data_IF_948553319011
#
_entry.id   IF_948553319011
#
_cell.length_a   1.000
_cell.length_b   1.000
_cell.length_c   1.000
_cell.angle_alpha   90.00
_cell.angle_beta   90.00
_cell.angle_gamma   90.00
#
_symmetry.space_group_name_H-M   'P 1'
#
loop_
_entity.id
_entity.type
_entity.pdbx_description
1 polymer ?
#
# COMPACT_ATOMS: atom_id res chain seq x y z
N UNK A 1 -13.95 -77.23 10.10
CA UNK A 1 -12.76 -76.64 10.78
C UNK A 1 -11.73 -76.10 10.39
N UNK A 2 -10.69 -76.57 9.35
CA UNK A 2 -9.50 -75.80 9.12
C UNK A 2 -9.81 -74.71 7.73
N UNK A 3 -10.97 -74.80 6.60
CA UNK A 3 -10.91 -73.70 5.83
C UNK A 3 -11.42 -72.69 6.48
N UNK A 4 -12.34 -72.39 7.32
CA UNK A 4 -13.01 -71.23 7.92
C UNK A 4 -11.74 -70.58 8.88
N UNK A 5 -11.13 -70.97 9.34
CA UNK A 5 -10.24 -70.36 9.87
C UNK A 5 -9.29 -69.29 9.38
N UNK A 6 -9.17 -70.23 7.98
CA UNK A 6 -8.53 -69.55 6.72
C UNK A 6 -8.99 -68.04 6.07
N UNK A 7 -10.85 -68.88 5.85
CA UNK A 7 -11.03 -67.72 5.59
C UNK A 7 -11.66 -66.50 6.62
N UNK A 8 -11.42 -65.87 7.60
CA UNK A 8 -11.30 -65.74 8.91
C UNK A 8 -10.53 -64.84 9.07
N UNK A 9 -9.19 -65.48 8.63
CA UNK A 9 -7.83 -64.34 8.79
C UNK A 9 -7.58 -63.91 7.44
N UNK A 10 -8.46 -64.01 5.96
CA UNK A 10 -8.58 -63.50 5.17
C UNK A 10 -9.17 -61.86 5.14
N UNK A 11 -10.50 -62.25 5.51
CA UNK A 11 -11.58 -61.40 6.28
C UNK A 11 -10.20 -60.31 7.17
N UNK A 12 -10.50 -60.85 8.26
CA UNK A 12 -9.43 -59.68 9.29
C UNK A 12 -8.62 -58.83 8.80
N UNK A 13 -7.77 -59.47 7.93
CA UNK A 13 -6.49 -58.83 6.98
C UNK A 13 -7.07 -58.05 6.18
N UNK A 14 -8.32 -58.04 5.37
CA UNK A 14 -8.94 -57.18 4.18
C UNK A 14 -9.60 -55.70 4.92
N UNK A 15 -9.73 -56.31 6.36
CA UNK A 15 -10.62 -55.40 7.09
C UNK A 15 -9.90 -54.35 7.70
N UNK A 16 -8.49 -54.99 8.21
CA UNK A 16 -7.17 -54.22 8.68
C UNK A 16 -6.83 -53.42 7.57
N UNK A 17 -6.41 -54.16 6.45
CA UNK A 17 -6.22 -53.14 5.28
C UNK A 17 -6.90 -51.67 4.75
N UNK A 18 -8.36 -52.19 4.26
CA UNK A 18 -8.97 -50.79 4.37
C UNK A 18 -9.18 -49.67 5.65
N UNK A 19 -9.17 -50.51 6.95
CA UNK A 19 -8.94 -49.67 8.55
C UNK A 19 -7.52 -48.60 8.12
N UNK A 20 -6.45 -49.17 7.78
CA UNK A 20 -5.32 -48.85 7.53
C UNK A 20 -4.88 -47.36 6.19
N UNK A 21 -5.93 -47.83 5.06
CA UNK A 21 -6.21 -47.39 4.35
C UNK A 21 -7.15 -45.89 4.34
N UNK A 22 -7.98 -45.69 4.97
CA UNK A 22 -8.93 -44.87 5.48
C UNK A 22 -8.46 -44.26 6.28
N UNK A 23 -6.97 -44.53 7.70
CA UNK A 23 -6.71 -43.95 7.98
C UNK A 23 -5.50 -42.71 7.54
N UNK A 24 -5.07 -43.28 6.22
CA UNK A 24 -4.04 -42.89 5.29
C UNK A 24 -4.52 -41.82 3.97
N UNK A 25 -5.73 -41.88 4.28
CA UNK A 25 -6.75 -40.51 3.22
C UNK A 25 -7.28 -39.47 4.26
N UNK A 26 -7.09 -39.61 5.36
CA UNK A 26 -7.48 -38.48 6.72
C UNK A 26 -6.38 -37.86 7.21
N UNK A 27 -4.87 -38.29 6.73
CA UNK A 27 -4.21 -37.12 6.75
C UNK A 27 -4.45 -35.79 6.07
N UNK A 28 -5.03 -34.58 6.85
CA UNK A 28 -5.09 -33.18 6.53
C UNK A 28 -3.79 -33.12 5.31
N UNK A 29 -3.57 -33.13 4.24
CA UNK A 29 -2.86 -32.48 3.00
C UNK A 29 -2.15 -31.29 3.92
N UNK A 30 -1.12 -31.30 4.36
CA UNK A 30 -0.32 -30.41 4.65
C UNK A 30 -0.34 -29.21 3.68
N UNK A 31 -1.28 -28.69 3.58
CA UNK A 31 -1.40 -27.00 2.82
C UNK A 31 0.09 -26.72 3.14
N UNK A 32 1.25 -26.66 2.40
CA UNK A 32 1.98 -25.82 2.16
C UNK A 32 1.60 -24.55 1.84
N UNK A 33 1.54 -23.55 3.44
CA UNK A 33 1.14 -22.33 2.97
C UNK A 33 2.28 -21.79 2.15
N UNK A 34 1.73 -21.51 1.09
CA UNK A 34 2.48 -20.84 -0.29
C UNK A 34 3.24 -19.74 0.32
N UNK A 35 4.81 -19.77 -0.09
CA UNK A 35 5.37 -18.47 0.69
C UNK A 35 4.49 -17.15 0.28
N UNK A 36 4.26 -16.48 1.86
CA UNK A 36 3.92 -14.74 1.74
C UNK A 36 4.22 -14.27 0.71
N UNK A 37 3.73 -13.51 -0.26
CA UNK A 37 3.91 -12.03 -0.93
C UNK A 37 4.00 -10.62 0.14
N UNK A 38 5.63 -10.59 0.24
CA UNK A 38 6.12 -9.72 1.58
C UNK A 38 6.09 -8.00 1.06
N UNK A 39 4.76 -7.38 1.56
CA UNK A 39 4.55 -5.65 1.71
C UNK A 39 5.02 -5.04 2.52
N UNK A 40 6.20 -4.41 1.81
CA UNK A 40 6.89 -2.97 2.83
C UNK A 40 6.38 -1.64 3.11
N UNK A 41 6.05 -1.48 3.69
CA UNK A 41 5.32 -0.21 4.03
C UNK A 41 5.78 0.86 4.91
N UNK A 42 7.06 1.76 4.29
CA UNK A 42 7.81 2.91 4.71
C UNK A 42 6.52 4.13 4.91
N UNK A 43 6.00 4.26 6.56
CA UNK A 43 5.10 5.41 7.42
C UNK A 43 5.66 5.74 7.95
N UNK A 44 4.68 6.95 7.78
CA UNK A 44 5.19 7.97 9.59
C UNK A 44 3.75 7.40 10.26
N UNK A 45 4.13 6.48 11.33
CA UNK A 45 3.40 5.89 12.44
C UNK A 45 2.85 7.03 13.09
N UNK A 46 3.80 8.06 13.50
CA UNK A 46 3.46 8.85 14.63
C UNK A 46 1.98 10.02 14.24
N UNK A 47 1.64 9.94 12.61
CA UNK A 47 1.08 10.77 12.23
C UNK A 47 0.17 10.13 11.64
N UNK A 48 -1.14 10.76 11.48
CA UNK A 48 -2.09 10.84 10.98
C UNK A 48 -2.55 9.57 9.48
N UNK A 49 -1.47 10.24 8.10
CA UNK A 49 -1.21 9.47 7.04
C UNK A 49 -0.24 8.09 7.49
N UNK A 50 0.52 7.91 8.27
CA UNK A 50 0.65 6.84 8.61
C UNK A 50 0.38 5.88 9.29
N UNK A 51 -0.24 6.05 10.45
CA UNK A 51 -1.27 4.81 11.01
C UNK A 51 -2.45 4.44 10.40
N UNK A 52 -3.37 5.46 9.75
CA UNK A 52 -4.60 5.37 9.26
C UNK A 52 -4.16 4.46 7.82
N UNK A 53 -2.95 4.45 7.22
CA UNK A 53 -2.45 3.40 6.20
C UNK A 53 -2.10 2.42 7.08
N UNK A 54 -1.15 2.00 7.31
CA UNK A 54 -0.61 1.11 8.23
C UNK A 54 -2.12 0.76 8.79
N UNK A 55 -3.22 0.84 9.31
CA UNK A 55 -4.11 0.12 10.05
C UNK A 55 -5.09 -0.16 8.10
N UNK A 56 -5.28 0.36 7.35
CA UNK A 56 -6.14 -0.28 6.44
C UNK A 56 -5.15 -0.83 5.30
N UNK A 57 -3.43 -0.64 5.46
CA UNK A 57 -2.88 -1.65 4.94
C UNK A 57 -3.37 -3.26 5.77
N UNK A 58 -3.30 -3.30 6.82
CA UNK A 58 -3.52 -4.37 7.31
C UNK A 58 -5.03 -5.06 7.80
N UNK A 59 -5.71 -4.08 7.46
CA UNK A 59 -7.03 -4.69 7.28
C UNK A 59 -7.59 -5.12 6.08
N UNK A 60 -7.11 -4.97 4.65
CA UNK A 60 -6.94 -5.15 3.44
C UNK A 60 -6.19 -6.94 3.30
N UNK A 61 -4.85 -6.77 4.44
CA UNK A 61 -3.89 -8.36 4.29
C UNK A 61 -4.91 -8.94 5.12
N UNK A 62 -5.33 -8.38 5.82
CA UNK A 62 -6.61 -9.79 6.58
C UNK A 62 -7.48 -9.93 6.22
N UNK A 63 -8.53 -9.54 5.22
CA UNK A 63 -9.19 -9.94 4.48
C UNK A 63 -9.10 -10.42 3.28
N UNK A 64 -7.77 -9.87 2.85
CA UNK A 64 -7.87 -10.98 1.22
C UNK A 64 -6.88 -12.56 1.93
N UNK A 65 -5.92 -12.45 2.30
CA UNK A 65 -5.95 -13.70 3.50
C UNK A 65 -7.15 -14.17 4.03
N UNK A 66 -8.02 -13.37 4.32
CA UNK A 66 -9.36 -14.74 5.26
C UNK A 66 -10.08 -15.34 4.01
N UNK A 67 -9.95 -14.21 2.55
CA UNK A 67 -10.73 -15.28 1.93
C UNK A 67 -9.57 -16.27 1.10
N UNK A 68 -8.40 -16.56 1.57
CA UNK A 68 -7.90 -17.58 0.45
C UNK A 68 -6.56 -16.90 -0.03
N UNK A 69 -6.79 -15.78 0.01
CA UNK A 69 -5.33 -15.10 -1.04
C UNK A 69 -5.57 -15.00 -2.18
N UNK A 70 -4.30 -13.82 -2.12
CA UNK A 70 -4.26 -13.63 -3.90
C UNK A 70 -4.05 -14.61 -4.37
N UNK A 71 -4.26 -14.99 -5.92
CA UNK A 71 -4.59 -15.94 -6.96
C UNK A 71 -3.44 -15.57 -8.18
N UNK A 72 -2.31 -16.16 -7.70
CA UNK A 72 -0.94 -15.77 -8.79
C UNK A 72 -0.88 -17.05 -9.96
N UNK A 73 -1.02 -17.36 -11.01
CA UNK A 73 -1.16 -17.69 -11.72
C UNK A 73 -1.80 -19.20 -11.39
N UNK A 74 -3.07 -19.13 -10.49
CA UNK A 74 -3.78 -20.25 -10.15
C UNK A 74 -3.35 -21.05 -8.85
N UNK A 75 -1.87 -20.22 -8.08
CA UNK A 75 -1.89 -20.66 -6.70
C UNK A 75 -2.15 -19.67 -5.83
N UNK A 76 -2.94 -20.14 -4.73
CA UNK A 76 -3.21 -18.84 -3.87
C UNK A 76 -2.23 -18.65 -2.75
N UNK A 77 -1.71 -17.55 -2.69
CA UNK A 77 -0.66 -16.82 -2.01
C UNK A 77 -1.27 -16.06 -0.65
N UNK A 78 -0.72 -15.91 0.38
CA UNK A 78 -1.28 -14.90 1.28
C UNK A 78 -0.53 -13.36 1.47
N UNK A 79 -0.62 -12.31 1.73
CA UNK A 79 0.36 -11.65 1.75
C UNK A 79 0.68 -11.32 3.29
N UNK A 80 1.79 -10.93 3.56
CA UNK A 80 2.68 -10.48 4.90
C UNK A 80 2.91 -8.71 4.45
N UNK A 81 3.14 -8.55 5.77
CA UNK A 81 3.36 -6.83 5.52
C UNK A 81 4.53 -6.35 6.57
N UNK A 82 5.33 -5.72 6.35
CA UNK A 82 6.08 -5.35 6.98
C UNK A 82 6.52 -3.58 7.15
N UNK A 83 5.88 -2.87 8.18
CA UNK A 83 6.17 -1.90 8.58
C UNK A 83 7.11 -1.26 9.22
N UNK A 84 7.65 -0.23 8.83
CA UNK A 84 8.89 0.51 8.98
C UNK A 84 8.74 2.42 8.87
N UNK A 85 9.00 2.82 10.45
CA UNK A 85 8.81 4.23 10.33
C UNK A 85 9.74 5.32 9.71
N UNK A 86 9.20 5.85 8.99
CA UNK A 86 9.85 6.14 8.23
C UNK A 86 10.61 8.23 8.93
N UNK A 87 9.50 8.17 10.12
CA UNK A 87 9.88 9.91 10.53
C UNK A 87 9.71 10.54 9.57
N UNK A 88 9.01 10.74 8.09
CA UNK A 88 8.95 11.44 7.53
C UNK A 88 7.85 12.53 7.55
N UNK A 89 7.06 12.65 8.45
CA UNK A 89 6.35 13.68 8.44
C UNK A 89 6.68 14.77 10.00
N UNK A 90 7.73 13.88 10.93
CA UNK A 90 8.52 14.51 11.98
C UNK A 90 9.22 15.87 11.67
N UNK A 91 9.34 17.24 11.87
CA UNK A 91 9.71 18.36 11.86
C UNK A 91 11.10 18.43 12.19
N UNK A 92 11.99 18.62 11.51
CA UNK A 92 13.57 18.30 11.36
C UNK A 92 14.23 17.06 11.29
N UNK A 93 13.10 15.96 10.94
CA UNK A 93 13.93 14.77 10.28
C UNK A 93 14.18 14.44 9.09
N UNK A 94 15.47 14.66 9.28
CA UNK A 94 16.35 14.43 7.37
C UNK A 94 15.20 13.56 6.52
N UNK A 95 15.54 13.54 5.38
CA UNK A 95 15.19 12.57 4.26
C UNK A 95 16.17 11.20 4.61
N UNK A 96 17.20 11.35 4.76
CA UNK A 96 18.07 10.11 5.10
C UNK A 96 17.35 9.01 5.87
N UNK A 97 16.70 9.25 6.26
CA UNK A 97 15.86 8.67 7.57
C UNK A 97 14.52 7.58 6.76
N UNK A 98 14.27 8.14 5.70
CA UNK A 98 12.93 7.61 4.71
C UNK A 98 13.83 7.06 4.13
N UNK A 99 14.70 7.48 3.49
CA UNK A 99 15.79 6.24 2.30
C UNK A 99 16.15 5.39 3.01
N UNK A 100 16.98 5.28 4.50
CA UNK A 100 17.17 4.13 5.14
C UNK A 100 16.01 3.07 5.75
N UNK A 101 14.75 3.45 5.82
CA UNK A 101 13.21 2.61 6.15
C UNK A 101 13.00 2.40 4.72
N UNK A 102 13.45 2.84 3.53
CA UNK A 102 13.15 1.94 2.22
C UNK A 102 14.19 1.08 2.11
N UNK A 103 15.79 1.63 2.17
CA UNK A 103 16.74 0.31 1.87
C UNK A 103 16.19 -0.65 2.88
N UNK A 104 16.18 -0.71 4.17
CA UNK A 104 16.26 -1.48 5.30
C UNK A 104 14.98 -2.24 4.52
N UNK A 105 13.82 -1.82 4.21
CA UNK A 105 12.40 -2.74 3.49
C UNK A 105 13.17 -3.71 2.36
N UNK A 106 13.84 -3.29 1.52
CA UNK A 106 13.79 -4.06 0.35
C UNK A 106 15.36 -4.87 0.81
N UNK A 107 16.58 -4.22 1.19
CA UNK A 107 17.78 -5.05 1.66
C UNK A 107 17.62 -6.26 2.58
N UNK A 108 16.82 -6.17 3.98
CA UNK A 108 17.03 -6.63 4.84
C UNK A 108 15.62 -7.01 4.91
N UNK A 109 14.76 -6.74 4.71
CA UNK A 109 13.21 -7.31 4.79
C UNK A 109 12.57 -8.51 4.11
N UNK A 110 13.64 -8.22 2.52
CA UNK A 110 13.60 -8.44 1.25
C UNK A 110 11.95 -8.68 0.65
N UNK A 111 10.99 -7.19 1.17
CA UNK A 111 9.98 -7.54 0.51
C UNK A 111 9.57 -7.22 -0.93
N UNK A 112 8.72 -8.02 -1.84
CA UNK A 112 8.56 -8.44 -3.02
C UNK A 112 7.98 -6.91 -3.44
N UNK A 113 7.01 -5.92 -2.98
CA UNK A 113 6.67 -4.92 -2.85
C UNK A 113 6.36 -3.67 -1.92
N UNK A 114 6.43 -2.52 -2.56
CA UNK A 114 6.56 -1.44 -1.53
C UNK A 114 4.87 -0.84 -1.40
N UNK A 115 4.26 -0.32 -0.63
CA UNK A 115 2.63 0.09 -0.63
C UNK A 115 2.27 0.69 0.58
N UNK A 116 2.02 2.21 0.04
CA UNK A 116 2.44 2.85 1.24
C UNK A 116 2.77 4.54 1.28
N UNK A 117 3.97 4.60 1.59
CA UNK A 117 4.97 5.66 1.59
C UNK A 117 5.97 5.35 1.06
N UNK A 118 7.19 6.14 0.87
CA UNK A 118 7.30 7.31 1.95
C UNK A 118 6.21 8.49 2.14
N UNK A 119 5.75 9.48 3.19
CA UNK A 119 4.41 10.30 3.12
C UNK A 119 5.18 11.96 2.54
N UNK A 120 6.06 12.04 2.97
CA UNK A 120 6.70 13.61 2.35
C UNK A 120 6.94 13.59 1.19
N UNK A 121 6.58 14.51 0.05
CA UNK A 121 7.35 14.39 -1.35
C UNK A 121 8.33 14.12 -1.43
N UNK A 122 9.45 14.59 -1.03
CA UNK A 122 10.50 15.04 -1.40
C UNK A 122 11.21 13.47 -0.70
N UNK A 123 10.90 12.62 0.19
CA UNK A 123 11.01 11.72 0.72
C UNK A 123 10.72 10.72 -0.66
N UNK A 124 9.53 10.45 -1.17
CA UNK A 124 9.19 9.85 -2.20
C UNK A 124 9.86 10.02 -3.42
N UNK A 125 10.39 11.09 -3.63
CA UNK A 125 11.41 11.83 -4.88
C UNK A 125 12.97 11.00 -4.61
N UNK A 126 12.98 11.36 -3.30
CA UNK A 126 14.57 10.70 -3.06
C UNK A 126 14.96 9.01 -3.05
N UNK A 127 13.33 8.80 -2.88
CA UNK A 127 13.67 7.04 -3.02
C UNK A 127 13.91 6.35 -4.52
N UNK A 128 13.40 7.23 -5.48
CA UNK A 128 13.27 7.08 -7.26
C UNK A 128 14.34 6.34 -7.53
N UNK A 129 15.54 6.92 -7.27
CA UNK A 129 17.14 6.22 -7.48
C UNK A 129 17.17 4.71 -6.93
N UNK A 130 16.67 4.73 -6.04
CA UNK A 130 17.19 3.40 -5.03
C UNK A 130 15.95 2.09 -5.35
N UNK A 131 14.52 2.78 -6.03
CA UNK A 131 13.25 1.76 -6.85
C UNK A 131 14.00 1.37 -8.08
N UNK A 132 14.90 2.10 -8.53
CA UNK A 132 15.30 1.82 -9.85
C UNK A 132 16.53 0.70 -9.62
N UNK A 133 17.55 0.91 -8.82
CA UNK A 133 18.45 0.11 -8.54
C UNK A 133 18.16 -0.86 -8.11
N UNK A 134 16.92 -1.39 -7.55
CA UNK A 134 16.67 -2.78 -7.10
C UNK A 134 15.35 -3.30 -7.69
N UNK A 135 15.23 -2.35 -8.90
CA UNK A 135 13.67 -2.89 -9.46
C UNK A 135 12.71 -2.66 -8.70
N UNK A 136 12.49 -2.28 -7.39
CA UNK A 136 11.31 -2.37 -6.41
C UNK A 136 10.32 -1.55 -7.11
N UNK A 137 9.10 -2.39 -7.42
CA UNK A 137 7.55 -2.29 -7.65
C UNK A 137 7.18 -1.19 -6.04
N UNK A 138 7.02 -0.18 -6.26
CA UNK A 138 6.31 0.98 -5.47
C UNK A 138 5.10 1.67 -5.50
N UNK A 139 4.10 1.46 -4.66
CA UNK A 139 2.89 2.17 -5.11
C UNK A 139 2.19 2.53 -4.18
N UNK A 140 2.96 4.04 -4.17
CA UNK A 140 2.06 5.43 -3.18
C UNK A 140 0.58 5.46 -3.17
N UNK A 141 0.41 4.88 -1.93
CA UNK A 141 -0.95 5.00 -1.75
C UNK A 141 -1.47 6.22 -0.26
N UNK A 142 -0.52 7.04 0.04
CA UNK A 142 -0.61 7.73 1.31
C UNK A 142 0.24 9.12 0.68
N UNK A 143 -0.14 10.16 1.13
CA UNK A 143 0.98 11.47 0.97
C UNK A 143 0.55 11.65 -0.68
N UNK A 144 2.25 12.39 -0.52
CA UNK A 144 2.93 12.82 -1.85
C UNK A 144 2.29 13.29 -3.33
N UNK A 145 1.50 14.24 -2.83
CA UNK A 145 1.34 15.51 -2.99
C UNK A 145 1.35 16.25 -3.88
N UNK A 146 2.47 16.64 -4.65
CA UNK A 146 3.68 16.84 -5.35
C UNK A 146 2.85 16.29 -6.47
N UNK A 147 3.60 17.43 -7.84
CA UNK A 147 3.28 17.31 -9.22
C UNK A 147 4.53 16.83 -9.47
N UNK A 148 5.52 17.05 -9.19
CA UNK A 148 6.83 17.07 -8.99
C UNK A 148 7.10 15.17 -9.50
N UNK A 149 6.58 14.36 -8.47
CA UNK A 149 6.22 12.97 -8.55
C UNK A 149 5.84 12.30 -9.96
N UNK A 150 4.98 12.30 -10.06
CA UNK A 150 5.10 11.85 -11.54
C UNK A 150 5.09 12.60 -12.86
N UNK A 151 5.58 14.17 -12.60
CA UNK A 151 6.17 14.48 -13.76
C UNK A 151 7.54 13.66 -13.81
N UNK A 152 8.66 13.76 -12.57
CA UNK A 152 9.95 13.22 -12.76
C UNK A 152 9.96 11.69 -13.23
N UNK A 153 9.22 10.98 -12.77
CA UNK A 153 8.22 10.16 -13.58
C UNK A 153 8.00 9.74 -15.30
N UNK A 154 7.61 10.66 -15.71
CA UNK A 154 6.52 10.77 -17.20
C UNK A 154 7.84 11.20 -17.91
N UNK A 155 9.05 11.66 -17.42
CA UNK A 155 10.08 12.51 -17.84
C UNK A 155 11.03 11.74 -17.91
N UNK A 156 11.20 10.92 -17.00
CA UNK A 156 12.47 9.61 -17.28
C UNK A 156 11.71 8.37 -17.19
N UNK A 157 10.74 7.93 -17.67
CA UNK A 157 10.07 6.47 -17.78
C UNK A 157 10.70 5.26 -17.53
N UNK A 158 11.80 4.73 -18.28
CA UNK A 158 12.89 3.73 -18.07
C UNK A 158 13.12 3.94 -17.29
N UNK A 159 13.69 4.96 -16.49
CA UNK A 159 14.44 5.01 -15.25
C UNK A 159 13.28 4.68 -13.89
N UNK A 160 12.03 4.99 -14.04
CA UNK A 160 11.37 5.26 -12.79
C UNK A 160 10.50 4.60 -13.09
N UNK A 161 9.78 3.28 -14.26
CA UNK A 161 8.84 2.42 -14.40
C UNK A 161 8.35 1.83 -13.58
N UNK A 162 9.38 1.76 -11.75
CA UNK A 162 8.88 0.70 -10.87
C UNK A 162 7.94 1.81 -9.85
N UNK A 163 7.52 2.89 -10.15
CA UNK A 163 7.03 4.08 -9.40
C UNK A 163 6.29 4.34 -9.85
N UNK A 164 4.54 3.73 -8.70
CA UNK A 164 3.24 3.98 -9.27
C UNK A 164 2.50 5.30 -7.83
N UNK A 165 1.70 5.58 -8.55
CA UNK A 165 1.04 6.24 -7.09
C UNK A 165 -0.68 5.75 -7.49
N UNK A 166 -1.57 6.05 -6.22
CA UNK A 166 -2.69 5.90 -6.49
C UNK A 166 -3.34 7.32 -5.26
N UNK A 167 -2.41 8.02 -4.93
CA UNK A 167 -3.13 9.30 -4.13
C UNK A 167 -2.83 10.45 -5.22
N UNK A 168 -3.85 11.31 -4.57
CA UNK A 168 -4.25 12.61 -5.65
C UNK A 168 -2.72 13.53 -5.76
N UNK A 169 -2.97 14.64 -6.72
CA UNK A 169 -1.88 15.91 -6.32
C UNK A 169 -2.61 16.93 -6.02
N UNK A 170 -1.87 17.84 -5.72
CA UNK A 170 -2.58 19.07 -5.23
C UNK A 170 -3.23 19.90 -6.58
N UNK A 171 -2.81 20.34 -7.46
CA UNK A 171 -3.42 20.80 -8.84
C UNK A 171 -4.87 20.08 -9.19
N UNK A 172 -4.72 18.89 -8.99
CA UNK A 172 -6.08 18.45 -9.23
C UNK A 172 -7.26 18.03 -8.56
N UNK A 173 -6.74 18.24 -7.16
CA UNK A 173 -7.39 18.18 -5.77
C UNK A 173 -8.11 19.50 -5.98
N UNK A 174 -7.03 20.89 -6.16
CA UNK A 174 -7.49 22.31 -6.32
C UNK A 174 -8.60 22.26 -7.72
N UNK A 175 -8.54 21.64 -8.42
CA UNK A 175 -9.38 22.34 -9.89
C UNK A 175 -10.60 21.49 -9.96
N UNK A 176 -10.19 19.80 -9.32
CA UNK A 176 -11.45 19.10 -9.87
C UNK A 176 -11.89 18.59 -8.61
N UNK A 177 -11.62 19.19 -7.39
CA UNK A 177 -12.14 18.84 -5.92
C UNK A 177 -12.71 20.06 -5.72
N UNK A 178 -12.07 20.92 -4.86
CA UNK A 178 -11.91 22.29 -4.40
C UNK A 178 -12.82 23.41 -4.87
N UNK A 179 -12.24 23.45 -6.60
CA UNK A 179 -13.10 24.75 -7.42
C UNK A 179 -14.76 24.51 -7.82
N UNK A 180 -15.36 23.17 -7.69
CA UNK A 180 -16.71 22.61 -7.90
C UNK A 180 -17.67 23.40 -6.81
N UNK A 181 -16.81 23.04 -5.63
CA UNK A 181 -17.31 23.07 -4.45
C UNK A 181 -17.32 24.49 -4.15
N UNK A 182 -16.54 25.50 -4.51
CA UNK A 182 -16.53 26.80 -4.13
C UNK A 182 -17.79 27.68 -5.46
N UNK A 183 -17.88 26.74 -6.54
CA UNK A 183 -18.62 27.23 -7.29
C UNK A 183 -20.16 26.73 -7.27
N UNK A 184 -20.29 25.89 -6.83
CA UNK A 184 -21.46 25.28 -5.73
C UNK A 184 -21.89 26.14 -5.21
N UNK A 185 -21.10 26.77 -3.92
CA UNK A 185 -21.82 27.37 -3.05
C UNK A 185 -21.58 28.97 -3.39
N UNK A 186 -21.12 29.59 -4.74
CA UNK A 186 -21.50 30.61 -5.13
C UNK A 186 -22.70 30.85 -5.72
N UNK A 187 -22.88 29.75 -6.45
CA UNK A 187 -24.47 29.57 -7.01
C UNK A 187 -25.37 28.97 -6.25
N UNK A 188 -25.52 28.59 -5.18
CA UNK A 188 -26.56 27.97 -4.27
C UNK A 188 -26.93 29.26 -3.25
N UNK A 189 -25.65 29.96 -2.60
CA UNK A 189 -25.79 30.99 -2.20
C UNK A 189 -25.14 32.30 -1.86
N UNK A 190 -24.81 32.70 -3.24
CA UNK A 190 -24.31 33.39 -3.68
C UNK A 190 -22.71 34.35 -2.65
N UNK A 191 -22.06 32.88 -1.96
CA UNK A 191 -20.91 33.43 -1.62
C UNK A 191 -19.78 33.47 -2.76
N UNK A 192 -19.29 34.63 -2.52
CA UNK A 192 -17.92 34.99 -3.51
C UNK A 192 -16.49 35.56 -2.85
N UNK A 193 -16.72 35.77 -1.43
CA UNK A 193 -15.62 36.37 -0.88
C UNK A 193 -14.87 34.79 -0.50
N UNK A 194 -13.74 34.45 -0.11
CA UNK A 194 -13.01 33.36 0.45
C UNK A 194 -11.72 33.99 1.32
N UNK A 195 -11.87 33.21 2.38
CA UNK A 195 -10.22 33.47 3.17
C UNK A 195 -9.39 32.33 3.50
N UNK A 196 -8.15 32.42 2.89
CA UNK A 196 -7.75 31.31 2.97
C UNK A 196 -6.40 31.67 4.52
N UNK A 197 -6.60 30.47 5.20
CA UNK A 197 -5.60 30.12 6.60
C UNK A 197 -5.08 28.97 6.28
N UNK A 198 -3.92 29.29 6.67
CA UNK A 198 -2.96 27.91 5.94
C UNK A 198 -2.19 27.42 7.46
N UNK A 199 -1.77 26.32 7.51
CA UNK A 199 -0.82 25.85 8.69
C UNK A 199 0.34 26.53 7.87
N UNK A 200 1.91 26.58 9.40
CA UNK A 200 2.91 27.41 9.39
C UNK A 200 3.90 26.86 8.73
N UNK A 201 3.86 26.38 7.86
CA UNK A 201 4.76 25.09 6.66
C UNK A 201 4.58 25.34 5.22
N UNK A 202 6.12 24.52 5.11
CA UNK A 202 6.12 25.28 3.44
C UNK A 202 5.13 24.72 2.72
N UNK A 203 4.83 23.57 2.72
CA UNK A 203 4.05 22.82 1.69
C UNK A 203 2.48 23.10 2.07
N UNK A 204 2.21 24.11 3.26
CA UNK A 204 0.58 24.67 3.04
C UNK A 204 0.71 25.83 2.53
N UNK A 205 1.76 26.77 3.11
CA UNK A 205 1.88 28.02 2.18
C UNK A 205 2.10 28.26 0.78
N UNK A 206 2.77 27.14 0.27
CA UNK A 206 2.60 27.06 -1.11
C UNK A 206 1.27 26.88 -2.14
N UNK A 207 0.56 25.35 -1.26
CA UNK A 207 -0.75 25.06 -1.41
C UNK A 207 -1.68 26.30 -1.38
N UNK A 208 -1.43 27.36 -0.19
CA UNK A 208 -2.62 28.24 -0.34
C UNK A 208 -2.28 29.64 -0.99
N UNK A 209 -1.15 29.76 -1.84
CA UNK A 209 -0.91 30.18 -2.88
C UNK A 209 -1.28 29.78 -4.45
N UNK A 210 -1.54 28.79 -4.54
CA UNK A 210 -2.11 28.50 -5.50
C UNK A 210 -3.57 27.70 -5.47
N UNK A 211 -4.21 27.79 -4.49
CA UNK A 211 -5.81 28.32 -4.28
C UNK A 211 -6.07 29.24 -3.97
N UNK A 212 -5.17 30.81 -3.74
CA UNK A 212 -5.37 31.76 -3.95
C UNK A 212 -5.59 32.29 -5.34
N UNK A 213 -4.54 31.53 -6.08
CA UNK A 213 -4.35 32.07 -7.66
C UNK A 213 -5.57 31.28 -8.53
N UNK A 214 -6.03 29.96 -8.40
CA UNK A 214 -6.81 29.69 -8.53
C UNK A 214 -8.78 30.08 -8.62
N UNK A 215 -8.73 30.34 -7.62
CA UNK A 215 -9.71 31.59 -6.96
C UNK A 215 -9.85 32.54 -7.41
N UNK A 216 -9.00 33.25 -7.40
CA UNK A 216 -8.94 34.67 -8.22
C UNK A 216 -9.19 34.70 -9.56
N UNK A 217 -8.60 33.66 -10.45
CA UNK A 217 -8.70 33.51 -11.79
C UNK A 217 -10.15 33.65 -12.02
N UNK A 218 -11.08 32.27 -10.98
CA UNK A 218 -12.54 32.24 -11.34
C UNK A 218 -13.70 33.08 -11.26
N UNK A 219 -12.89 34.39 -10.60
CA UNK A 219 -13.88 35.43 -10.01
C UNK A 219 -13.70 35.70 -8.63
N UNK A 220 -13.55 34.88 -7.54
CA UNK A 220 -13.63 35.09 -6.21
C UNK A 220 -12.96 35.82 -5.95
N UNK A 221 -13.03 36.85 -4.86
CA UNK A 221 -12.19 37.54 -3.74
C UNK A 221 -11.89 37.09 -2.96
N UNK A 222 -10.88 36.77 -2.98
CA UNK A 222 -10.03 36.13 -1.96
C UNK A 222 -9.05 37.52 -1.15
#
# INVERSE_FOLDING_TARGET
MPKEDKMIKHYTSLVFAILLALLFSATPQLSNAADPIKLGAPLSTAFLYGWDAERGIKLAVEEINAAGGVNVAGEKRPFSVEVIDTRDLEPGVPVDDAIKAVEKLILQKEVDFLVGGPVRSEAALAVLDLLNKHKKVSIVTTGVLSPAYHKTIAENYDKYKYAFRISNEIVNIIVKEMMPVFEKFRNDFGLERVHIMVQDVAHARKSGEVVEKFLTKAGFTV
#
